data_IF_798137256556
#
_entry.id   IF_798137256556
#
_cell.length_a   1.000
_cell.length_b   1.000
_cell.length_c   1.000
_cell.angle_alpha   90.00
_cell.angle_beta   90.00
_cell.angle_gamma   90.00
#
_symmetry.space_group_name_H-M   'P 1'
#
loop_
_entity.id
_entity.type
_entity.pdbx_description
1 polymer ?
#
# COMPACT_ATOMS: atom_id res chain seq x y z
N UNK A 1 -24.46 -10.60 -9.67
CA UNK A 1 -23.88 -10.23 -8.32
C UNK A 1 -22.66 -9.91 -8.30
N UNK A 2 -22.13 -8.99 -8.44
CA UNK A 2 -20.44 -8.70 -7.44
C UNK A 2 -20.57 -8.92 -6.25
N UNK A 3 -20.14 -10.08 -5.37
CA UNK A 3 -20.24 -10.30 -4.15
C UNK A 3 -19.38 -8.85 -2.97
N UNK A 4 -20.28 -8.39 -2.13
CA UNK A 4 -19.31 -7.73 -1.43
C UNK A 4 -18.05 -8.78 -0.99
N UNK A 5 -17.02 -8.02 -1.13
CA UNK A 5 -15.67 -8.23 -0.52
C UNK A 5 -15.37 -8.73 0.91
N UNK A 6 -16.90 -9.24 1.64
CA UNK A 6 -17.03 -9.44 3.39
C UNK A 6 -17.15 -10.45 3.94
N UNK A 7 -16.21 -10.74 4.76
CA UNK A 7 -16.23 -12.21 5.20
C UNK A 7 -16.58 -12.03 6.17
N UNK A 8 -17.58 -13.41 7.09
CA UNK A 8 -18.06 -13.43 8.13
C UNK A 8 -17.70 -13.00 9.58
N UNK A 9 -15.96 -12.95 9.65
CA UNK A 9 -15.49 -11.95 10.37
C UNK A 9 -14.55 -10.88 10.21
N UNK A 10 -15.57 -9.81 9.59
CA UNK A 10 -15.06 -8.55 9.10
C UNK A 10 -15.18 -7.44 10.26
N UNK A 11 -14.27 -6.96 10.37
CA UNK A 11 -14.91 -5.71 11.25
C UNK A 11 -15.67 -4.52 10.57
N UNK A 12 -16.92 -4.63 11.01
CA UNK A 12 -17.93 -3.47 10.82
C UNK A 12 -17.49 -1.76 11.09
N UNK A 13 -17.25 -1.10 10.17
CA UNK A 13 -16.83 0.29 10.80
C UNK A 13 -17.49 1.26 10.01
N UNK A 14 -17.55 2.58 10.36
CA UNK A 14 -18.38 3.13 8.80
C UNK A 14 -17.30 3.98 8.16
N UNK A 15 -16.04 3.98 8.52
CA UNK A 15 -14.69 4.34 8.19
C UNK A 15 -13.78 3.78 8.35
N UNK A 16 -12.84 3.55 7.86
CA UNK A 16 -11.83 2.14 7.63
C UNK A 16 -10.32 2.93 7.36
N UNK A 17 -9.57 4.24 7.79
CA UNK A 17 -8.14 4.67 7.77
C UNK A 17 -6.79 3.68 8.02
N UNK A 18 -5.71 3.99 7.00
CA UNK A 18 -4.84 2.71 6.99
C UNK A 18 -3.57 3.53 6.73
N UNK A 19 -3.10 4.28 7.90
CA UNK A 19 -2.22 5.39 8.03
C UNK A 19 -0.55 5.07 8.25
N UNK A 20 -0.34 4.07 7.01
CA UNK A 20 1.27 4.22 6.71
C UNK A 20 1.48 2.13 6.27
N UNK A 21 0.79 1.69 5.16
CA UNK A 21 0.90 0.27 4.73
C UNK A 21 2.16 0.44 4.27
N UNK A 22 2.87 -0.37 4.69
CA UNK A 22 4.32 -0.51 4.18
C UNK A 22 4.78 -2.03 3.76
N UNK A 23 5.60 -2.11 2.58
CA UNK A 23 5.48 -3.08 1.87
C UNK A 23 7.22 -3.27 1.66
N UNK A 24 8.14 -4.32 1.95
CA UNK A 24 9.16 -4.39 1.90
C UNK A 24 9.80 -5.75 0.97
N UNK A 25 10.48 -5.95 0.29
CA UNK A 25 11.11 -7.07 -0.58
C UNK A 25 12.10 -7.27 -0.79
N UNK A 26 12.58 -8.07 -1.36
CA UNK A 26 14.45 -8.35 -1.05
C UNK A 26 14.87 -8.37 -2.81
N UNK A 27 14.10 -8.28 -3.83
CA UNK A 27 13.55 -8.24 -4.93
C UNK A 27 13.61 -7.19 -5.50
N UNK A 28 14.21 -6.32 -6.64
CA UNK A 28 13.73 -5.26 -7.20
C UNK A 28 13.27 -4.36 -6.92
N UNK A 29 11.94 -3.36 -7.18
CA UNK A 29 12.10 -1.90 -5.93
C UNK A 29 11.93 -2.43 -4.96
N UNK A 30 12.50 -2.14 -3.83
CA UNK A 30 12.37 -2.88 -2.43
C UNK A 30 11.27 -2.17 -1.85
N UNK A 31 10.57 -1.73 -2.06
CA UNK A 31 9.95 -1.55 -0.95
C UNK A 31 8.80 0.11 -1.30
N UNK A 32 7.31 0.23 -1.05
CA UNK A 32 6.52 1.12 -0.66
C UNK A 32 5.70 1.70 0.85
N UNK A 33 5.61 2.72 0.44
CA UNK A 33 4.60 3.43 1.64
C UNK A 33 3.27 3.90 1.37
N UNK A 34 2.25 3.50 1.59
CA UNK A 34 1.17 4.14 1.04
C UNK A 34 0.26 4.51 2.39
N UNK A 35 -0.61 5.78 2.05
CA UNK A 35 -2.14 5.79 3.10
C UNK A 35 -3.29 5.70 2.21
N UNK A 36 -3.84 4.64 2.73
CA UNK A 36 -5.52 4.60 2.66
C UNK A 36 -6.19 5.11 3.48
N UNK A 37 -7.67 5.47 2.75
CA UNK A 37 -8.90 5.97 3.51
C UNK A 37 -10.71 4.99 2.64
N UNK A 38 -11.04 4.30 2.95
CA UNK A 38 -12.25 3.62 2.91
C UNK A 38 -11.77 2.72 1.44
N UNK A 39 -10.47 2.39 1.61
CA UNK A 39 -9.72 0.96 0.14
C UNK A 39 -9.54 2.24 -1.11
N UNK A 40 -9.42 3.39 -0.59
CA UNK A 40 -8.63 4.47 -2.00
C UNK A 40 -7.48 4.99 -1.16
N UNK A 41 -6.50 5.09 -1.94
CA UNK A 41 -5.14 5.31 -2.27
C UNK A 41 -5.53 7.03 -1.20
N UNK A 42 -4.60 7.70 -0.51
CA UNK A 42 -4.87 8.90 -0.80
C UNK A 42 -3.41 9.20 -0.75
N UNK A 43 -2.43 8.97 -0.33
CA UNK A 43 -0.58 9.12 -0.99
C UNK A 43 0.03 7.90 -0.70
N UNK A 44 1.29 8.23 -1.22
CA UNK A 44 2.63 7.59 -1.34
C UNK A 44 3.72 7.90 -1.15
N UNK A 45 4.45 7.88 -0.66
CA UNK A 45 6.20 8.56 -0.65
C UNK A 45 7.00 7.86 -1.97
N UNK A 46 7.27 8.89 -2.60
CA UNK A 46 8.19 8.51 -3.61
C UNK A 46 9.56 8.37 -2.64
N UNK A 47 10.17 7.22 -2.83
CA UNK A 47 11.24 7.17 -1.68
C UNK A 47 12.51 7.23 -2.73
N UNK A 48 12.77 7.79 -4.05
CA UNK A 48 13.95 8.03 -4.60
C UNK A 48 13.93 9.20 -4.46
N UNK A 49 12.67 10.50 -4.52
CA UNK A 49 12.93 11.88 -4.29
C UNK A 49 12.53 11.84 -2.68
N UNK A 50 12.05 10.93 -2.04
CA UNK A 50 11.83 11.25 -0.59
C UNK A 50 10.60 12.40 -0.45
N UNK A 51 9.69 12.66 -1.18
CA UNK A 51 8.94 13.21 -1.61
C UNK A 51 7.10 12.41 -1.13
N UNK A 52 6.02 13.45 -0.65
CA UNK A 52 4.96 12.90 -0.70
C UNK A 52 4.42 13.05 -1.77
N UNK A 53 3.45 12.21 -2.20
CA UNK A 53 2.96 12.87 -4.00
C UNK A 53 1.31 12.04 -3.60
N UNK A 54 0.62 13.09 -3.57
CA UNK A 54 -0.94 13.06 -3.29
C UNK A 54 -1.48 12.49 -4.34
N UNK A 55 -2.61 11.46 -4.23
CA UNK A 55 -3.39 10.35 -5.73
C UNK A 55 -4.06 11.64 -6.01
N UNK A 56 -4.81 12.74 -5.21
CA UNK A 56 -5.64 13.78 -5.67
C UNK A 56 -4.63 14.87 -5.23
N UNK A 57 -4.28 15.94 -5.84
CA UNK A 57 -3.27 16.80 -5.57
C UNK A 57 -3.58 18.51 -4.57
N UNK A 58 -4.92 18.15 -4.75
CA UNK A 58 -5.93 18.74 -3.93
C UNK A 58 -5.85 19.30 -2.52
N UNK A 59 -5.92 17.94 -2.13
CA UNK A 59 -5.42 16.96 -0.90
C UNK A 59 -4.12 17.46 -0.28
N UNK A 60 -3.14 17.67 -0.94
CA UNK A 60 -1.88 18.47 -0.73
C UNK A 60 -1.84 19.59 -0.26
N UNK A 61 -2.80 20.31 -0.49
CA UNK A 61 -3.08 22.13 -0.58
C UNK A 61 -3.94 22.09 0.97
N UNK A 62 -4.46 21.05 1.26
CA UNK A 62 -5.39 21.51 2.58
C UNK A 62 -4.59 20.41 3.76
N UNK A 63 -3.65 19.35 3.47
CA UNK A 63 -3.12 18.47 4.48
C UNK A 63 -1.58 17.77 4.01
N UNK A 64 -0.76 18.06 4.68
CA UNK A 64 0.69 17.20 4.74
C UNK A 64 0.98 15.88 5.32
N UNK A 65 1.83 15.30 4.84
CA UNK A 65 2.74 14.37 5.10
C UNK A 65 3.74 14.54 5.17
N UNK A 66 4.81 14.80 6.35
CA UNK A 66 6.52 14.45 6.08
C UNK A 66 6.85 13.01 5.41
N UNK A 67 7.46 12.87 4.44
CA UNK A 67 8.16 11.82 3.90
C UNK A 67 9.08 10.85 4.62
N UNK A 68 9.58 11.66 5.58
CA UNK A 68 10.72 10.94 6.57
C UNK A 68 9.92 10.06 7.19
N UNK A 69 8.67 10.12 7.40
CA UNK A 69 8.27 9.13 8.32
C UNK A 69 7.67 7.73 7.48
N UNK A 70 7.35 7.87 6.31
CA UNK A 70 7.57 6.60 5.13
C UNK A 70 9.00 6.03 5.25
N UNK A 71 10.27 7.06 4.96
CA UNK A 71 11.48 6.29 4.90
C UNK A 71 11.72 5.76 6.04
N UNK A 72 11.44 5.97 7.16
CA UNK A 72 11.39 4.87 8.65
C UNK A 72 11.00 4.04 8.68
N UNK A 73 9.94 4.07 8.33
CA UNK A 73 8.28 2.66 8.17
C UNK A 73 9.41 1.82 6.99
N UNK A 74 10.05 2.07 5.73
CA UNK A 74 10.84 1.23 4.70
C UNK A 74 12.09 0.83 5.27
N UNK A 75 12.73 1.66 6.09
CA UNK A 75 14.24 1.52 7.09
C UNK A 75 13.72 0.36 7.65
N UNK A 76 12.88 -0.01 8.78
CA UNK A 76 12.10 -0.56 10.02
C UNK A 76 11.57 -1.76 9.16
N UNK A 77 10.99 -2.15 8.27
CA UNK A 77 11.12 -2.78 7.14
C UNK A 77 11.90 -3.88 6.67
N UNK A 78 12.75 -3.05 6.19
CA UNK A 78 13.86 -3.91 5.34
C UNK A 78 14.11 -4.40 6.28
N UNK A 79 15.29 -4.17 7.74
CA UNK A 79 15.27 -4.53 9.22
C UNK A 79 14.05 -6.35 9.39
N UNK A 80 13.39 -6.17 9.06
CA UNK A 80 12.32 -6.57 9.87
C UNK A 80 12.14 -8.15 8.81
N UNK A 81 12.61 -7.53 7.47
CA UNK A 81 12.26 -8.65 6.66
C UNK A 81 13.53 -9.41 6.48
N UNK A 82 14.62 -8.97 6.79
CA UNK A 82 16.07 -9.66 6.87
C UNK A 82 16.00 -10.56 8.18
N UNK A 83 15.10 -10.37 9.19
CA UNK A 83 15.26 -11.18 10.70
C UNK A 83 14.17 -12.59 10.30
N UNK A 84 13.01 -12.11 9.98
CA UNK A 84 11.27 -12.68 9.25
C UNK A 84 12.38 -13.82 8.39
N UNK A 85 12.89 -13.37 7.35
CA UNK A 85 13.51 -14.14 6.35
C UNK A 85 14.41 -15.53 6.48
N UNK A 86 15.83 -15.26 7.60
CA UNK A 86 16.27 -15.98 8.75
C UNK A 86 15.35 -16.51 9.70
N UNK A 87 14.52 -16.20 10.17
CA UNK A 87 13.24 -17.08 10.90
C UNK A 87 12.80 -17.92 10.42
N UNK A 88 12.67 -17.86 9.03
CA UNK A 88 11.58 -19.17 8.33
C UNK A 88 12.07 -19.47 7.21
N UNK A 89 13.27 -19.76 7.84
CA UNK A 89 14.51 -21.15 7.21
C UNK A 89 14.47 -20.45 5.86
N UNK A 90 14.80 -18.98 5.37
CA UNK A 90 14.81 -18.97 4.11
C UNK A 90 13.41 -19.10 2.92
N UNK A 91 12.82 -19.45 3.72
CA UNK A 91 11.05 -19.94 3.23
C UNK A 91 11.04 -18.00 2.25
N UNK A 92 10.68 -18.65 0.32
CA UNK A 92 10.00 -17.81 -0.37
C UNK A 92 8.88 -17.47 -0.41
N UNK A 93 8.33 -16.44 -1.25
CA UNK A 93 6.84 -16.61 -1.50
C UNK A 93 6.68 -16.70 -2.54
N UNK A 94 5.04 -17.48 -2.23
CA UNK A 94 4.81 -18.45 -3.32
C UNK A 94 4.25 -17.32 -4.64
N UNK A 95 4.35 -17.61 -5.67
CA UNK A 95 4.00 -16.75 -7.01
C UNK A 95 2.54 -17.09 -7.21
N UNK A 96 1.85 -16.01 -6.83
CA UNK A 96 0.13 -16.19 -8.10
C UNK A 96 -0.19 -15.48 -8.87
N UNK A 97 -0.93 -15.90 -9.67
CA UNK A 97 -1.36 -15.25 -11.45
C UNK A 97 -2.40 -14.38 -10.97
N UNK A 98 -2.22 -13.06 -11.46
CA UNK A 98 -2.87 -12.14 -11.58
C UNK A 98 -3.87 -11.86 -12.41
N UNK A 99 -5.08 -11.48 -11.58
CA UNK A 99 -6.76 -11.57 -12.80
C UNK A 99 -6.92 -10.35 -12.95
N UNK A 100 -7.08 -10.26 -14.45
CA UNK A 100 -7.08 -8.82 -15.29
C UNK A 100 -8.66 -8.66 -15.59
N UNK A 101 -8.88 -7.96 -15.32
CA UNK A 101 -10.19 -6.86 -15.78
C UNK A 101 -10.48 -5.95 -16.62
N UNK A 102 -10.77 -5.49 -17.97
CA UNK A 102 -10.86 -4.62 -18.05
C UNK A 102 -12.25 -3.88 -18.99
N UNK A 103 -12.57 -2.36 -18.41
CA UNK A 103 -13.79 -2.00 -18.72
C UNK A 103 -13.32 -0.50 -18.99
N UNK A 104 -14.24 0.30 -19.60
CA UNK A 104 -14.15 1.93 -19.68
C UNK A 104 -14.42 2.15 -19.06
N UNK A 105 -14.24 3.69 -18.44
CA UNK A 105 -14.40 4.73 -17.13
C UNK A 105 -15.67 5.22 -17.71
N UNK A 106 -15.93 5.78 -19.09
CA UNK A 106 -16.97 6.38 -18.97
C UNK A 106 -18.08 5.31 -20.63
N UNK A 107 -19.05 5.45 -20.37
CA UNK A 107 -20.06 4.85 -21.55
C UNK A 107 -19.40 4.83 -22.89
N UNK A 108 -18.76 4.28 -23.87
CA UNK A 108 -19.00 4.04 -25.25
C UNK A 108 -19.99 3.86 -26.12
N UNK A 109 -20.40 5.34 -26.71
CA UNK A 109 -21.32 5.42 -27.54
C UNK A 109 -20.77 5.06 -28.70
#
# INVERSE_FOLDING_TARGET
TLSPCGGEDDIEADHVGTYGITTYQSYGSNGQFTMEFDGDEELYVDLGKKETIWRIPEFGQLRSFDPQGGLQNIAAGKFNLDLLTKRSNFTPATNEAPEVTVFPKTPVL
#
